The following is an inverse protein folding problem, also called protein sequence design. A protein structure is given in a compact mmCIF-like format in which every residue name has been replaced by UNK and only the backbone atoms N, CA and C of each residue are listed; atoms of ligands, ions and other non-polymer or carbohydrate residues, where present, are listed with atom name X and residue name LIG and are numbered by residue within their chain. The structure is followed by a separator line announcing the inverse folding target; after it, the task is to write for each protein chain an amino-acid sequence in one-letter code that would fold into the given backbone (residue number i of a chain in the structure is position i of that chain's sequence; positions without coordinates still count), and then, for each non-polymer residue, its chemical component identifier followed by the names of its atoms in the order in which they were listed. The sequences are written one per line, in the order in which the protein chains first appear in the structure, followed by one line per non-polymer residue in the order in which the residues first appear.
data_IF_346391970953
#
_entry.id   IF_346391970953
#
_cell.length_a   1.000
_cell.length_b   1.000
_cell.length_c   1.000
_cell.angle_alpha   90.00
_cell.angle_beta   90.00
_cell.angle_gamma   90.00
#
_symmetry.space_group_name_H-M   'P 1'
#
loop_
_entity.id
_entity.type
_entity.pdbx_description
1 polymer ?
#
# COMPACT_ATOMS: atom_id res chain seq x y z
N UNK A 1 -6.25 21.83 11.98
CA UNK A 1 -6.83 20.42 11.93
C UNK A 1 -6.20 19.30 13.29
N UNK A 2 -6.91 18.21 13.48
CA UNK A 2 -6.04 16.94 13.59
C UNK A 2 -6.54 16.10 12.60
N UNK A 3 -4.89 15.28 12.20
CA UNK A 3 -5.27 14.27 11.71
C UNK A 3 -5.04 13.10 12.68
N UNK A 4 -6.09 12.44 12.46
CA UNK A 4 -5.85 10.78 13.41
C UNK A 4 -5.34 9.31 12.72
N UNK A 5 -3.96 9.03 12.87
CA UNK A 5 -3.43 8.09 12.77
C UNK A 5 -2.70 7.11 13.00
N UNK A 6 -3.03 5.91 13.75
CA UNK A 6 -2.32 4.99 14.15
C UNK A 6 -1.08 4.62 13.35
N UNK A 7 -0.86 4.34 12.22
CA UNK A 7 0.24 4.31 11.81
C UNK A 7 0.83 5.91 10.81
N UNK A 8 1.97 6.36 11.87
CA UNK A 8 2.52 7.85 11.23
C UNK A 8 4.15 7.31 12.28
N UNK A 9 5.17 8.51 11.37
CA UNK A 9 6.70 8.52 11.32
C UNK A 9 6.71 8.52 13.04
N UNK A 10 7.73 7.88 13.60
CA UNK A 10 8.64 6.90 12.61
C UNK A 10 8.15 5.83 12.41
N UNK A 11 6.97 5.14 12.44
CA UNK A 11 6.70 4.10 11.85
C UNK A 11 6.58 3.66 10.63
N UNK A 12 7.51 3.05 10.28
CA UNK A 12 7.60 2.95 8.22
C UNK A 12 6.28 1.82 8.06
N UNK A 13 6.69 1.71 6.65
CA UNK A 13 5.69 0.50 5.80
C UNK A 13 4.39 1.45 4.94
N UNK A 14 3.79 0.68 3.91
CA UNK A 14 2.65 1.14 3.15
C UNK A 14 1.77 1.94 3.52
N UNK A 15 1.61 1.64 4.70
CA UNK A 15 0.61 2.39 5.85
C UNK A 15 0.45 4.04 6.26
N UNK A 16 1.79 4.41 6.02
CA UNK A 16 2.47 5.82 6.11
C UNK A 16 2.14 6.60 5.60
N UNK A 17 2.70 6.60 4.48
CA UNK A 17 2.79 7.44 3.42
C UNK A 17 1.66 8.58 2.86
N UNK A 18 0.54 7.76 3.21
CA UNK A 18 -0.52 8.75 2.86
C UNK A 18 -0.41 9.89 3.93
N UNK A 19 -1.11 9.43 5.20
CA UNK A 19 -0.98 10.13 6.20
C UNK A 19 0.16 11.40 6.49
N UNK A 20 1.28 11.31 6.17
CA UNK A 20 2.70 11.50 6.20
C UNK A 20 2.27 12.81 5.10
N UNK A 21 1.98 12.39 3.90
CA UNK A 21 2.33 13.73 2.89
C UNK A 21 1.27 14.52 3.10
N UNK A 22 0.17 14.23 3.56
CA UNK A 22 -1.58 14.90 4.07
C UNK A 22 -0.78 15.64 5.03
N UNK A 23 0.05 15.25 5.91
CA UNK A 23 0.52 16.29 7.31
C UNK A 23 1.41 17.29 6.46
N UNK A 24 2.47 16.93 5.63
CA UNK A 24 3.32 17.47 5.30
C UNK A 24 2.45 18.42 3.97
N UNK A 25 2.00 18.62 3.34
CA UNK A 25 1.52 19.23 1.86
C UNK A 25 0.39 20.44 3.28
N UNK A 26 -0.93 20.06 3.94
CA UNK A 26 -1.21 20.54 4.39
C UNK A 26 -0.70 21.57 5.29
N UNK A 27 0.36 21.11 6.05
CA UNK A 27 1.12 22.34 6.62
C UNK A 27 1.68 22.99 5.96
N UNK A 28 2.29 22.91 4.70
CA UNK A 28 2.94 23.84 3.42
C UNK A 28 2.09 24.67 2.90
N UNK A 29 0.85 24.45 3.06
CA UNK A 29 -0.63 25.41 2.17
C UNK A 29 -1.13 26.26 3.63
N UNK A 30 -0.34 26.31 4.90
CA UNK A 30 -0.23 27.19 5.70
C UNK A 30 -2.01 26.56 6.72
N UNK A 31 -1.67 25.43 6.89
CA UNK A 31 -2.85 24.73 8.01
C UNK A 31 -1.85 24.37 9.51
N UNK A 32 -2.26 24.71 10.08
CA UNK A 32 -1.40 24.46 11.55
C UNK A 32 -1.67 22.53 11.81
N UNK A 33 -1.06 21.63 11.60
CA UNK A 33 -1.49 20.39 11.39
C UNK A 33 -0.84 19.34 12.85
N UNK A 34 -2.11 19.36 13.47
CA UNK A 34 -2.14 18.58 14.77
C UNK A 34 -2.02 17.02 14.04
N UNK A 35 -1.02 15.91 14.69
CA UNK A 35 -1.46 14.55 14.48
C UNK A 35 -1.24 14.11 15.71
N UNK A 36 -2.12 13.43 15.39
CA UNK A 36 -2.62 12.22 17.24
C UNK A 36 -2.05 10.62 16.55
N UNK A 37 -1.12 10.17 16.62
CA UNK A 37 -0.77 8.64 16.30
C UNK A 37 -0.36 7.99 18.00
N UNK A 38 0.14 6.61 17.91
CA UNK A 38 0.56 6.07 18.55
C UNK A 38 1.92 6.58 19.76
N UNK A 39 2.06 6.03 20.81
CA UNK A 39 3.77 6.32 21.41
C UNK A 39 4.97 5.51 20.05
N UNK A 40 6.07 5.71 20.56
CA UNK A 40 7.00 5.09 20.18
C UNK A 40 6.56 3.64 20.46
N UNK A 41 5.75 2.36 20.32
CA UNK A 41 5.93 1.23 20.80
C UNK A 41 6.89 0.48 19.57
N UNK A 42 6.74 -0.32 19.56
CA UNK A 42 7.79 -1.79 19.31
C UNK A 42 7.17 -1.96 17.79
N UNK A 43 7.37 -1.31 16.53
CA UNK A 43 6.89 -1.83 15.23
C UNK A 43 7.86 -2.55 14.70
N UNK A 44 7.62 -3.28 13.65
CA UNK A 44 8.42 -4.53 13.02
C UNK A 44 9.28 -3.80 11.84
N UNK A 45 8.85 -2.01 11.53
CA UNK A 45 9.87 -1.14 10.25
C UNK A 45 9.29 0.08 11.81
N UNK A 46 10.66 0.82 11.88
CA UNK A 46 11.03 2.22 12.00
C UNK A 46 12.06 2.53 11.18
N UNK A 47 11.30 3.92 10.82
CA UNK A 47 12.02 4.79 10.06
C UNK A 47 12.17 6.20 10.12
N UNK A 48 12.89 6.73 10.95
CA UNK A 48 13.51 8.50 11.31
C UNK A 48 13.69 8.94 10.30
N UNK A 49 14.30 8.56 9.38
CA UNK A 49 14.17 9.91 8.21
C UNK A 49 12.87 10.23 7.88
N UNK A 50 11.60 9.57 7.63
CA UNK A 50 10.21 10.07 7.21
C UNK A 50 10.48 11.16 7.95
N UNK A 51 10.46 11.34 9.56
CA UNK A 51 9.87 12.46 9.97
C UNK A 51 11.17 13.82 9.79
N UNK A 52 12.62 13.85 8.89
CA UNK A 52 12.64 14.91 8.26
C UNK A 52 11.98 15.47 7.07
N UNK A 53 10.67 14.51 6.83
CA UNK A 53 10.35 15.44 5.48
C UNK A 53 8.39 15.97 6.02
N UNK A 54 8.69 15.74 7.29
CA UNK A 54 7.67 16.92 8.05
C UNK A 54 8.44 18.35 8.26
N UNK A 55 7.91 19.62 8.25
CA UNK A 55 7.27 20.94 8.36
C UNK A 55 7.43 20.69 9.68
N UNK A 56 8.22 22.19 10.64
CA UNK A 56 8.47 22.46 11.66
C UNK A 56 6.70 22.70 12.77
N UNK A 57 6.25 22.78 11.68
CA UNK A 57 4.57 23.59 11.63
C UNK A 57 3.38 22.17 12.50
N UNK A 58 4.38 20.98 11.93
CA UNK A 58 3.66 19.79 12.18
C UNK A 58 3.63 19.48 13.64
N UNK A 59 2.73 19.16 14.57
CA UNK A 59 2.77 19.13 15.85
C UNK A 59 2.28 17.57 16.03
N UNK A 60 3.01 16.69 16.40
CA UNK A 60 3.09 15.37 16.74
C UNK A 60 2.38 15.31 17.97
N UNK A 61 0.77 14.53 18.63
CA UNK A 61 0.60 14.15 19.91
C UNK A 61 0.40 12.70 19.83
N UNK A 62 1.57 11.86 20.69
CA UNK A 62 2.05 10.54 21.07
C UNK A 62 0.89 9.96 22.00
N UNK A 63 -0.02 9.15 22.39
CA UNK A 63 -0.97 8.17 23.29
C UNK A 63 -0.49 7.22 22.98
N UNK A 64 -0.53 6.81 24.22
CA UNK A 64 -0.10 5.21 24.66
C UNK A 64 -0.64 4.18 24.36
N UNK A 65 -0.41 3.08 24.33
CA UNK A 65 -1.62 1.90 23.58
C UNK A 65 -1.74 0.96 25.01
N UNK A 66 -2.40 -0.18 25.28
CA UNK A 66 -2.79 -1.31 25.92
C UNK A 66 -2.75 -2.21 25.54
N UNK A 67 -1.72 -3.40 24.90
CA UNK A 67 -0.80 -3.72 24.44
C UNK A 67 -0.29 -5.29 25.34
N UNK A 68 -1.61 -6.26 25.99
CA UNK A 68 -0.75 -7.14 26.60
C UNK A 68 0.14 -7.86 26.06
N UNK A 69 0.33 -8.25 24.78
CA UNK A 69 1.26 -9.26 23.88
C UNK A 69 2.82 -8.42 23.93
N UNK A 70 2.68 -6.91 23.86
CA UNK A 70 4.45 -6.32 23.37
C UNK A 70 5.30 -6.42 25.01
N UNK A 71 4.22 -6.59 26.10
CA UNK A 71 5.56 -7.05 27.36
C UNK A 71 5.79 -8.19 27.46
N UNK A 72 5.39 -9.72 26.33
CA UNK A 72 6.10 -10.40 26.36
C UNK A 72 6.97 -10.81 25.07
N UNK A 73 7.35 -9.93 24.54
CA UNK A 73 8.41 -10.03 23.03
C UNK A 73 9.76 -9.22 23.86
N UNK A 74 10.96 -9.87 23.82
CA UNK A 74 12.00 -9.45 23.65
C UNK A 74 12.23 -8.17 22.98
N UNK A 75 12.94 -7.26 23.56
CA UNK A 75 14.05 -6.39 23.42
C UNK A 75 14.70 -6.69 22.15
N UNK A 76 14.28 -5.99 20.97
CA UNK A 76 15.18 -6.55 19.96
C UNK A 76 16.10 -5.44 19.53
N UNK A 77 17.51 -5.98 20.98
CA UNK A 77 18.66 -5.23 19.79
C UNK A 77 19.16 -5.71 18.59
N UNK A 78 19.25 -4.67 18.17
CA UNK A 78 20.38 -4.61 17.13
C UNK A 78 21.21 -6.00 16.89
N UNK A 79 20.58 -6.84 15.69
CA UNK A 79 21.19 -8.22 15.95
C UNK A 79 23.37 -7.33 15.31
N UNK A 80 24.05 -7.73 16.11
CA UNK A 80 25.03 -7.26 15.75
C UNK A 80 24.90 -8.61 14.87
N UNK A 81 26.14 -8.68 13.09
CA UNK A 81 26.44 -9.35 12.07
C UNK A 81 27.33 -10.83 12.80
N UNK A 82 25.76 -11.95 12.73
CA UNK A 82 26.50 -13.13 13.11
C UNK A 82 27.06 -13.96 11.84
N UNK A 83 28.47 -13.87 12.08
CA UNK A 83 29.10 -14.92 11.26
C UNK A 83 28.66 -16.26 12.15
N UNK A 84 28.50 -16.84 10.72
CA UNK A 84 28.29 -18.46 10.65
C UNK A 84 29.34 -19.06 10.89
N UNK A 85 29.95 -19.36 12.36
CA UNK A 85 31.04 -20.76 12.47
C UNK A 85 30.26 -20.81 14.41
N UNK A 86 30.12 -21.95 14.72
CA UNK A 86 30.11 -22.13 15.68
C UNK A 86 28.85 -22.33 16.49
N UNK A 87 27.73 -23.25 16.78
CA UNK A 87 27.53 -23.87 17.94
C UNK A 87 26.53 -25.06 17.51
N UNK A 88 27.39 -26.17 18.45
CA UNK A 88 27.09 -27.62 18.58
C UNK A 88 26.57 -27.44 19.90
N UNK A 89 25.10 -27.96 20.51
CA UNK A 89 25.01 -28.61 21.63
C UNK A 89 25.75 -28.04 23.34
N UNK A 90 23.74 -27.69 23.46
CA UNK A 90 23.41 -28.01 25.32
C UNK A 90 22.24 -28.14 25.01
N UNK A 91 21.53 -29.27 25.27
CA UNK A 91 20.05 -30.11 25.01
C UNK A 91 20.32 -29.55 26.71
N UNK A 92 19.11 -28.57 27.42
CA UNK A 92 18.89 -28.63 28.77
C UNK A 92 17.76 -29.04 28.70
N UNK A 93 16.90 -29.97 29.90
CA UNK A 93 16.28 -30.66 30.27
C UNK A 93 15.16 -30.01 30.73
N UNK A 94 14.04 -29.57 30.80
CA UNK A 94 13.71 -28.19 31.15
C UNK A 94 12.81 -27.54 30.35
N UNK A 95 12.18 -27.61 29.49
CA UNK A 95 11.82 -26.97 28.36
C UNK A 95 10.61 -27.53 27.85
N UNK A 96 10.46 -28.73 27.65
CA UNK A 96 9.93 -29.76 26.77
C UNK A 96 7.92 -29.22 27.25
N UNK A 97 7.87 -29.07 28.48
CA UNK A 97 6.58 -28.70 29.31
C UNK A 97 6.16 -27.14 28.73
N UNK A 98 7.48 -26.32 28.80
CA UNK A 98 6.93 -24.88 28.99
C UNK A 98 6.83 -24.28 27.49
N UNK A 99 7.50 -25.62 26.31
CA UNK A 99 7.50 -25.55 24.85
C UNK A 99 5.96 -25.71 24.11
N UNK A 100 5.71 -27.14 24.81
CA UNK A 100 4.62 -27.60 24.25
C UNK A 100 3.51 -26.79 24.91
N UNK A 101 3.20 -26.43 26.34
CA UNK A 101 2.02 -25.15 26.07
C UNK A 101 2.43 -24.44 25.79
N UNK A 102 3.42 -23.64 25.76
CA UNK A 102 3.76 -22.11 24.83
C UNK A 102 3.02 -22.54 22.93
N UNK A 103 3.33 -23.86 23.01
CA UNK A 103 2.88 -24.42 21.33
C UNK A 103 1.40 -24.46 21.11
N UNK A 104 0.98 -24.78 22.53
CA UNK A 104 -0.84 -24.49 22.40
C UNK A 104 -1.21 -23.53 22.88
N UNK A 105 -0.99 -22.87 23.28
CA UNK A 105 -1.62 -21.93 24.03
C UNK A 105 -1.58 -20.25 23.37
N UNK A 106 0.13 -20.56 22.69
CA UNK A 106 0.14 -18.85 21.79
C UNK A 106 -0.63 -19.30 20.42
N UNK A 107 -0.88 -20.34 19.66
CA UNK A 107 -1.52 -19.92 18.74
C UNK A 107 -3.23 -19.83 19.49
N UNK A 108 -3.78 -20.19 20.46
CA UNK A 108 -4.98 -20.10 20.87
C UNK A 108 -5.42 -18.60 21.38
N UNK A 109 -4.04 -18.26 22.33
CA UNK A 109 -4.86 -17.04 22.28
C UNK A 109 -4.05 -15.85 21.07
N UNK A 110 -3.49 -16.61 20.38
CA UNK A 110 -3.74 -15.78 19.17
C UNK A 110 -4.87 -15.53 18.19
N UNK A 111 -5.87 -16.60 17.98
CA UNK A 111 -7.15 -17.09 17.76
C UNK A 111 -7.93 -16.36 18.44
N UNK A 112 -8.11 -16.57 19.81
CA UNK A 112 -9.16 -15.44 21.00
C UNK A 112 -8.21 -14.13 20.59
N UNK A 113 -7.05 -13.59 19.97
CA UNK A 113 -7.09 -12.12 20.34
C UNK A 113 -7.66 -11.40 18.71
N UNK A 114 -7.63 -12.03 18.09
CA UNK A 114 -7.77 -11.79 16.51
C UNK A 114 -9.45 -12.29 16.43
N UNK A 115 -10.17 -12.86 17.27
CA UNK A 115 -11.62 -12.73 17.44
C UNK A 115 -11.92 -11.78 18.31
N UNK A 116 -11.34 -11.49 19.61
CA UNK A 116 -11.41 -10.54 20.42
C UNK A 116 -11.15 -8.98 20.20
N UNK A 117 -10.22 -8.84 19.50
CA UNK A 117 -9.99 -7.03 19.18
C UNK A 117 -10.60 -6.70 18.18
N UNK A 118 -11.61 -6.20 18.45
CA UNK A 118 -12.53 -5.90 17.27
C UNK A 118 -12.64 -4.39 16.98
N UNK A 119 -12.17 -3.34 15.99
CA UNK A 119 -11.93 -3.89 14.47
C UNK A 119 -10.82 -4.00 14.12
N UNK A 120 -9.86 -3.99 15.00
CA UNK A 120 -8.14 -4.60 14.89
C UNK A 120 -7.57 -4.97 16.08
N UNK A 121 -6.26 -5.34 15.93
CA UNK A 121 -5.36 -5.12 16.75
C UNK A 121 -4.93 -4.27 18.16
N UNK A 122 -5.71 -3.06 17.02
CA UNK A 122 -5.17 -1.44 17.79
C UNK A 122 -6.42 -0.84 18.45
N UNK A 123 -7.46 -1.76 18.90
CA UNK A 123 -8.42 -1.27 19.34
C UNK A 123 -7.52 -0.77 21.44
N UNK A 124 -6.96 -1.26 21.54
CA UNK A 124 -6.04 -1.19 23.14
C UNK A 124 -5.51 1.00 22.78
N UNK A 125 -5.42 1.18 21.90
CA UNK A 125 -4.68 2.42 21.46
C UNK A 125 -5.97 3.36 21.81
N UNK A 126 -7.57 3.45 21.36
CA UNK A 126 -8.53 3.96 21.19
C UNK A 126 -8.82 4.56 22.62
N UNK A 127 -8.78 4.15 23.76
CA UNK A 127 -9.03 4.95 25.29
C UNK A 127 -8.18 5.93 25.56
N UNK A 128 -6.96 5.56 25.12
CA UNK A 128 -6.16 7.10 25.68
C UNK A 128 -5.90 7.50 23.99
N UNK A 129 -5.95 7.37 23.18
CA UNK A 129 -5.81 8.23 21.74
C UNK A 129 -7.33 9.36 22.24
N UNK A 130 -8.31 9.05 22.44
CA UNK A 130 -9.59 9.76 22.75
C UNK A 130 -9.22 10.85 23.78
N UNK A 131 -8.82 10.43 25.06
CA UNK A 131 -8.64 11.27 26.43
C UNK A 131 -7.66 12.15 25.54
N UNK A 132 -6.14 11.65 24.82
CA UNK A 132 -5.03 12.99 24.41
C UNK A 132 -5.98 13.78 23.30
N UNK A 133 -6.71 13.01 22.33
CA UNK A 133 -7.06 13.91 21.18
C UNK A 133 -8.23 15.35 21.76
N UNK A 134 -9.48 14.79 22.79
CA UNK A 134 -10.22 15.42 23.47
C UNK A 134 -9.30 16.72 23.77
N UNK A 135 -8.46 16.46 25.01
CA UNK A 135 -6.87 17.84 25.06
C UNK A 135 -6.81 18.64 24.36
N UNK A 136 -6.22 17.92 22.91
CA UNK A 136 -5.59 18.19 22.23
C UNK A 136 -6.73 19.07 21.12
N UNK A 137 -8.09 18.95 21.44
CA UNK A 137 -9.00 19.53 20.07
C UNK A 137 -9.64 20.94 21.04
N UNK A 138 -9.55 20.62 22.16
CA UNK A 138 -9.98 21.94 23.16
C UNK A 138 -9.39 22.95 23.35
N UNK A 139 -7.57 22.45 23.72
CA UNK A 139 -6.34 23.36 24.24
C UNK A 139 -6.18 24.36 22.95
N UNK A 140 -6.30 23.57 21.65
CA UNK A 140 -6.24 24.22 20.54
C UNK A 140 -7.22 24.88 19.35
N UNK A 141 -8.49 24.76 20.18
CA UNK A 141 -9.63 24.93 19.31
C UNK A 141 -9.22 24.74 17.95
N UNK A 142 -9.30 23.39 18.11
CA UNK A 142 -9.36 22.84 16.48
C UNK A 142 -10.70 22.77 15.98
N UNK A 143 -10.80 23.19 14.90
CA UNK A 143 -12.41 23.09 14.74
C UNK A 143 -12.74 21.71 13.74
N UNK A 144 -11.42 21.18 12.72
CA UNK A 144 -11.78 19.99 11.64
C UNK A 144 -10.99 18.87 12.12
N UNK A 145 -10.65 17.94 11.74
CA UNK A 145 -10.30 16.50 12.19
C UNK A 145 -10.89 15.76 10.68
N UNK A 146 -9.65 14.71 10.45
CA UNK A 146 -9.20 13.78 9.13
C UNK A 146 -8.81 12.67 10.31
N UNK A 147 -9.82 11.37 10.19
CA UNK A 147 -9.41 10.33 10.70
C UNK A 147 -8.75 8.91 9.09
N UNK A 148 -7.94 8.79 8.82
CA UNK A 148 -7.47 7.71 7.66
C UNK A 148 -7.10 6.19 8.18
N UNK A 149 -8.10 4.85 7.35
CA UNK A 149 -8.34 3.91 7.98
C UNK A 149 -6.79 3.39 7.48
N UNK A 150 -6.37 2.17 8.09
CA UNK A 150 -5.47 0.67 7.78
C UNK A 150 -4.67 1.21 9.44
N UNK A 151 -5.16 1.08 10.65
CA UNK A 151 -6.19 0.66 11.22
C UNK A 151 -7.48 1.30 11.02
N UNK A 152 -9.03 0.56 11.33
CA UNK A 152 -10.12 0.92 11.32
C UNK A 152 -10.59 1.80 12.77
N UNK A 153 -9.45 1.00 13.69
CA UNK A 153 -9.33 1.86 15.05
C UNK A 153 -9.55 3.48 15.12
N UNK A 154 -9.04 3.96 13.80
CA UNK A 154 -8.82 5.49 13.98
C UNK A 154 -9.80 6.00 13.38
N UNK A 155 -10.89 5.76 12.98
CA UNK A 155 -12.16 5.92 12.59
C UNK A 155 -13.46 5.91 14.02
N UNK A 156 -12.97 4.69 14.95
CA UNK A 156 -13.14 4.66 16.36
C UNK A 156 -12.99 5.94 16.92
N UNK A 157 -11.73 6.38 17.45
CA UNK A 157 -10.87 7.35 17.88
C UNK A 157 -11.89 8.37 17.41
N UNK A 158 -11.90 9.57 16.11
CA UNK A 158 -12.64 10.47 15.23
C UNK A 158 -13.85 10.02 15.71
N UNK A 159 -14.67 9.22 15.67
CA UNK A 159 -16.35 9.08 16.41
C UNK A 159 -16.59 9.84 17.49
N UNK A 160 -15.61 8.97 18.57
CA UNK A 160 -15.70 9.16 19.62
C UNK A 160 -15.25 11.04 20.08
N UNK A 161 -14.71 11.17 19.46
CA UNK A 161 -13.91 12.91 19.47
C UNK A 161 -14.86 14.01 18.68
N UNK A 162 -15.43 13.45 17.95
CA UNK A 162 -16.66 14.16 17.15
C UNK A 162 -17.56 14.41 18.04
N UNK A 163 -18.12 13.23 18.63
CA UNK A 163 -19.04 12.85 20.26
C UNK A 163 -19.11 13.46 21.06
N UNK A 164 -17.75 13.98 21.78
CA UNK A 164 -17.09 14.57 22.99
C UNK A 164 -16.98 16.11 22.48
N UNK A 165 -16.44 16.72 21.50
CA UNK A 165 -16.19 17.69 20.98
C UNK A 165 -17.05 18.53 19.77
N UNK A 166 -17.77 17.60 19.13
CA UNK A 166 -18.49 18.29 18.17
C UNK A 166 -17.81 18.75 16.84
N UNK A 167 -15.92 18.84 16.41
CA UNK A 167 -15.51 18.76 15.65
C UNK A 167 -16.08 18.43 14.20
N UNK A 168 -15.80 19.18 13.01
CA UNK A 168 -16.42 18.50 11.72
C UNK A 168 -14.90 17.66 11.93
N UNK A 169 -16.07 16.26 10.93
CA UNK A 169 -15.12 15.28 10.77
C UNK A 169 -15.20 14.21 9.31
N UNK A 170 -14.58 14.11 8.88
CA UNK A 170 -13.98 13.66 7.75
C UNK A 170 -13.00 12.10 7.80
N UNK A 171 -14.19 11.18 7.41
CA UNK A 171 -13.09 9.82 7.73
C UNK A 171 -12.81 9.43 6.23
N UNK A 172 -11.27 9.08 6.34
CA UNK A 172 -10.67 8.47 4.99
C UNK A 172 -10.69 6.71 5.00
N UNK A 173 -11.44 6.30 4.15
CA UNK A 173 -11.74 4.72 3.93
C UNK A 173 -10.37 4.34 2.46
N UNK A 174 -9.29 4.26 2.92
CA UNK A 174 -8.05 3.34 2.06
C UNK A 174 -8.51 1.95 1.18
N UNK A 175 -9.18 1.29 2.26
CA UNK A 175 -9.97 0.23 1.84
C UNK A 175 -11.59 0.17 2.47
N UNK A 176 -12.09 -0.77 1.72
CA UNK A 176 -13.80 -0.74 2.36
C UNK A 176 -13.23 -1.46 3.65
N UNK A 177 -14.12 -1.63 4.43
CA UNK A 177 -13.98 -1.99 6.17
C UNK A 177 -14.76 -3.87 6.06
N UNK A 178 -15.82 -3.10 5.86
CA UNK A 178 -16.69 -5.04 5.85
C UNK A 178 -17.22 -5.67 4.33
N UNK A 179 -16.82 -4.71 3.24
CA UNK A 179 -16.36 -5.05 1.81
C UNK A 179 -15.02 -5.23 0.96
N UNK A 180 -14.29 -5.54 2.00
CA UNK A 180 -12.67 -5.96 1.74
C UNK A 180 -12.91 -7.50 1.91
N UNK A 181 -11.58 -8.15 0.79
CA UNK A 181 -11.38 -9.53 0.84
C UNK A 181 -10.51 -10.19 1.95
N UNK A 182 -10.58 -9.49 3.05
CA UNK A 182 -9.80 -9.58 4.21
C UNK A 182 -10.90 -10.17 5.45
N UNK A 183 -11.78 -10.94 5.28
CA UNK A 183 -13.09 -11.13 5.73
C UNK A 183 -12.84 -11.76 7.12
N UNK A 184 -13.26 -11.58 7.76
CA UNK A 184 -12.83 -12.42 9.56
C UNK A 184 -13.63 -14.00 9.63
N UNK A 185 -14.75 -14.64 8.23
CA UNK A 185 -15.20 -15.53 7.92
C UNK A 185 -16.12 -15.84 9.50
N UNK A 186 -16.38 -14.60 10.41
CA UNK A 186 -17.31 -14.94 11.81
C UNK A 186 -18.44 -14.41 11.65
N UNK A 187 -19.35 -14.88 11.17
CA UNK A 187 -20.59 -13.85 10.67
C UNK A 187 -21.06 -12.78 12.48
N UNK A 188 -21.14 -13.38 13.12
CA UNK A 188 -21.47 -12.25 14.61
C UNK A 188 -20.80 -11.27 14.56
N UNK A 189 -19.34 -11.72 14.27
CA UNK A 189 -18.15 -10.38 14.15
C UNK A 189 -18.14 -9.51 13.20
N UNK A 190 -18.31 -10.30 12.13
CA UNK A 190 -18.87 -9.29 10.94
C UNK A 190 -20.21 -8.20 10.80
N UNK A 191 -21.04 -9.18 11.40
CA UNK A 191 -21.82 -8.24 11.97
C UNK A 191 -21.92 -6.76 12.62
N UNK A 192 -21.48 -7.44 13.84
CA UNK A 192 -20.51 -5.93 14.53
C UNK A 192 -19.61 -5.16 13.83
N UNK A 193 -18.69 -5.21 13.24
CA UNK A 193 -17.54 -4.78 12.30
C UNK A 193 -18.75 -3.97 11.37
N UNK A 194 -20.13 -4.87 10.70
CA UNK A 194 -20.65 -4.07 9.99
C UNK A 194 -21.36 -2.66 10.75
N UNK A 195 -21.66 -2.93 11.56
CA UNK A 195 -22.60 -2.15 12.82
C UNK A 195 -21.89 -0.67 12.83
N UNK A 196 -20.60 -1.02 12.89
CA UNK A 196 -19.55 -0.01 13.58
C UNK A 196 -19.21 0.40 11.99
N UNK A 197 -19.10 0.27 11.21
CA UNK A 197 -18.96 0.66 10.06
C UNK A 197 -19.75 1.70 9.65
N UNK A 198 -21.00 1.41 9.56
CA UNK A 198 -22.15 1.71 9.17
C UNK A 198 -22.56 3.51 9.93
N UNK A 199 -22.14 2.97 11.84
CA UNK A 199 -22.24 4.54 12.70
C UNK A 199 -20.95 5.21 12.00
N UNK A 200 -19.60 4.87 11.36
CA UNK A 200 -18.85 5.65 11.19
C UNK A 200 -19.03 6.62 9.87
N UNK A 201 -19.80 5.71 9.01
CA UNK A 201 -21.17 6.21 7.65
C UNK A 201 -21.96 7.50 8.04
N UNK A 202 -22.44 7.37 8.96
CA UNK A 202 -23.76 8.15 9.63
C UNK A 202 -23.29 8.99 10.18
N UNK A 203 -22.32 9.35 11.01
CA UNK A 203 -21.38 10.17 11.42
C UNK A 203 -20.98 11.43 11.34
N UNK A 204 -19.61 10.72 10.53
CA UNK A 204 -18.68 11.77 9.39
C UNK A 204 -19.90 12.76 9.26
N UNK A 205 -19.12 14.02 8.83
CA UNK A 205 -19.21 15.13 8.06
C UNK A 205 -18.75 14.61 6.76
N UNK A 206 -17.89 14.31 6.26
CA UNK A 206 -17.68 13.59 4.80
C UNK A 206 -16.90 12.27 4.96
N UNK A 207 -16.74 11.54 4.14
CA UNK A 207 -16.50 10.46 4.03
C UNK A 207 -15.64 9.99 2.65
N UNK A 208 -14.25 10.40 2.51
CA UNK A 208 -13.39 9.97 1.54
C UNK A 208 -12.58 8.57 1.14
N UNK A 209 -12.60 8.49 0.34
CA UNK A 209 -12.44 6.97 -0.35
C UNK A 209 -11.14 7.17 -1.86
N UNK A 210 -10.83 5.94 -2.13
CA UNK A 210 -9.32 5.96 -3.42
C UNK A 210 -9.92 5.55 -4.25
N UNK A 211 -11.14 5.14 -4.68
CA UNK A 211 -11.31 4.51 -5.95
C UNK A 211 -12.56 4.92 -6.46
N UNK A 212 -13.44 5.25 -7.56
CA UNK A 212 -15.40 5.36 -7.62
C UNK A 212 -15.41 4.58 -7.29
N UNK A 213 -14.88 3.18 -7.55
CA UNK A 213 -15.46 1.75 -7.66
C UNK A 213 -15.74 1.59 -6.20
N UNK A 214 -14.83 2.14 -4.68
CA UNK A 214 -15.42 1.81 -3.42
C UNK A 214 -16.18 3.08 -3.14
N UNK A 215 -16.68 3.93 -4.30
CA UNK A 215 -17.07 5.31 -3.70
C UNK A 215 -18.92 4.68 -4.14
N UNK A 216 -18.98 4.18 -4.86
CA UNK A 216 -20.33 3.72 -5.49
C UNK A 216 -20.41 2.38 -4.13
N UNK A 217 -19.78 1.39 -3.96
CA UNK A 217 -20.10 0.27 -3.63
C UNK A 217 -20.43 1.12 -2.11
N UNK A 218 -19.73 2.08 -1.02
CA UNK A 218 -20.12 2.77 -0.25
C UNK A 218 -21.64 3.29 -0.43
N UNK A 219 -21.92 4.05 -1.63
CA UNK A 219 -23.10 4.40 -1.40
C UNK A 219 -24.02 3.74 -1.89
N UNK A 220 -24.06 2.55 -2.52
CA UNK A 220 -24.99 1.12 -2.19
C UNK A 220 -25.54 0.55 -1.15
N UNK A 221 -24.16 0.70 -0.22
CA UNK A 221 -24.39 -0.25 1.12
C UNK A 221 -25.13 0.82 2.20
N UNK A 222 -24.31 2.00 2.23
CA UNK A 222 -24.75 3.42 3.09
C UNK A 222 -25.39 4.60 2.57
N UNK A 223 -25.86 4.65 1.16
CA UNK A 223 -26.31 6.41 0.64
C UNK A 223 -27.19 6.90 1.66
N UNK A 224 -27.83 6.14 2.45
CA UNK A 224 -28.89 6.45 3.59
C UNK A 224 -28.00 7.35 4.38
N UNK A 225 -27.36 6.41 5.00
CA UNK A 225 -26.25 7.12 6.24
C UNK A 225 -25.32 8.28 5.81
N UNK A 226 -24.56 8.53 4.57
CA UNK A 226 -23.73 9.13 4.22
C UNK A 226 -24.27 10.50 3.59
N UNK A 227 -23.16 11.32 4.48
CA UNK A 227 -23.83 13.09 4.05
C UNK A 227 -23.32 13.60 3.05
N UNK A 228 -21.96 13.15 3.34
CA UNK A 228 -20.92 13.71 1.59
C UNK A 228 -20.20 12.44 0.90
N UNK A 229 -20.14 12.18 0.38
CA UNK A 229 -19.05 11.45 -0.60
C UNK A 229 -17.71 11.82 -1.05
N UNK A 230 -16.58 11.79 -1.24
CA UNK A 230 -15.72 12.29 -1.98
C UNK A 230 -14.42 11.25 -2.67
N UNK A 231 -14.02 11.35 -3.48
CA UNK A 231 -12.45 10.27 -3.74
C UNK A 231 -11.66 11.08 -3.88
N UNK A 232 -10.79 10.94 -3.08
CA UNK A 232 -9.52 11.44 -2.87
C UNK A 232 -8.27 10.27 -3.14
N UNK A 233 -7.80 10.10 -4.44
CA UNK A 233 -7.13 8.90 -4.71
C UNK A 233 -5.78 8.62 -3.90
N UNK A 234 -5.34 7.46 -3.62
CA UNK A 234 -3.99 7.15 -3.71
C UNK A 234 -2.81 7.94 -4.51
N UNK A 235 -1.51 7.78 -4.69
CA UNK A 235 -0.79 8.79 -5.17
C UNK A 235 0.41 7.93 -4.87
N UNK A 236 1.66 9.48 -5.75
CA UNK A 236 3.24 8.99 -5.31
C UNK A 236 3.52 10.40 -5.04
N UNK A 237 4.13 10.87 -4.62
CA UNK A 237 5.20 12.56 -4.40
C UNK A 237 5.60 12.17 -5.18
N UNK A 238 5.94 13.14 -5.85
CA UNK A 238 7.49 12.98 -7.35
C UNK A 238 8.55 13.21 -7.04
N UNK A 239 8.75 14.01 -5.49
CA UNK A 239 10.20 13.94 -5.24
C UNK A 239 10.54 13.30 -4.32
N UNK A 240 9.79 11.72 -3.96
CA UNK A 240 10.44 10.75 -3.42
C UNK A 240 11.35 9.83 -4.91
N UNK A 241 11.16 10.31 -5.62
CA UNK A 241 11.92 9.62 -6.63
C UNK A 241 13.21 10.34 -7.50
N UNK A 242 13.32 12.07 -7.75
CA UNK A 242 14.11 12.48 -7.97
C UNK A 242 15.80 11.55 -7.55
N UNK A 243 15.72 11.46 -6.30
CA UNK A 243 17.24 11.28 -5.75
C UNK A 243 17.49 9.09 -6.29
N UNK A 244 16.71 9.02 -6.75
CA UNK A 244 16.81 7.58 -7.39
C UNK A 244 18.00 7.72 -8.55
N UNK A 245 18.47 6.63 -8.04
CA UNK A 245 19.68 6.49 -9.31
C UNK A 245 19.06 5.08 -10.48
N UNK A 246 19.82 5.88 -11.64
CA UNK A 246 19.71 5.27 -13.09
C UNK A 246 20.30 3.96 -13.12
N UNK A 247 20.50 2.81 -13.02
CA UNK A 247 21.25 1.82 -13.47
C UNK A 247 22.07 2.07 -14.86
N UNK A 248 23.04 2.01 -15.30
CA UNK A 248 23.59 1.52 -16.62
C UNK A 248 22.77 0.39 -17.47
N UNK A 249 22.60 0.89 -18.63
CA UNK A 249 21.54 -0.08 -19.87
C UNK A 249 22.97 -1.07 -20.17
N UNK A 250 22.39 -2.27 -20.69
CA UNK A 250 23.30 -3.65 -20.52
C UNK A 250 22.24 -3.51 -21.86
N UNK A 251 21.52 -3.09 -22.57
CA UNK A 251 21.76 -3.20 -24.47
C UNK A 251 20.74 -4.78 -24.10
N UNK A 252 19.60 -4.78 -23.15
CA UNK A 252 18.66 -5.90 -22.84
C UNK A 252 17.49 -5.38 -22.51
N UNK A 253 16.63 -6.04 -23.54
CA UNK A 253 14.94 -5.44 -23.75
C UNK A 253 14.71 -6.24 -21.66
N UNK A 254 14.68 -5.36 -21.03
CA UNK A 254 13.99 -5.89 -19.35
C UNK A 254 12.90 -5.51 -18.67
N UNK A 255 11.90 -6.78 -18.56
CA UNK A 255 11.03 -6.72 -17.90
C UNK A 255 11.08 -6.62 -16.27
N UNK A 256 10.43 -5.80 -15.20
CA UNK A 256 10.90 -5.97 -13.96
C UNK A 256 9.19 -5.80 -13.34
N UNK A 257 9.17 -6.83 -12.48
CA UNK A 257 7.89 -6.84 -11.37
C UNK A 257 8.72 -6.77 -10.01
N UNK A 258 8.67 -5.53 -9.16
CA UNK A 258 8.71 -5.63 -7.89
C UNK A 258 6.94 -6.46 -7.16
N UNK A 259 7.21 -7.24 -6.44
CA UNK A 259 6.11 -7.69 -5.14
C UNK A 259 6.55 -9.32 -5.37
N UNK A 260 5.48 -9.87 -4.61
CA UNK A 260 4.52 -11.04 -4.05
C UNK A 260 3.94 -11.70 -5.05
N UNK A 261 3.86 -12.69 -5.58
CA UNK A 261 3.43 -13.55 -6.50
C UNK A 261 3.09 -14.74 -5.46
N UNK A 262 1.46 -15.14 -5.51
CA UNK A 262 0.66 -16.12 -4.88
C UNK A 262 -0.37 -17.16 -5.80
N UNK A 263 -0.91 -18.11 -5.70
CA UNK A 263 -1.44 -18.91 -5.96
C UNK A 263 -2.30 -18.21 -7.17
N UNK A 264 -3.12 -16.99 -7.04
CA UNK A 264 -4.23 -16.44 -7.78
C UNK A 264 -3.34 -14.73 -8.36
N UNK A 265 -1.88 -14.72 -8.71
CA UNK A 265 -0.94 -13.82 -9.18
C UNK A 265 0.30 -13.82 -9.23
N UNK A 266 0.43 -14.51 -10.55
CA UNK A 266 1.82 -15.54 -11.34
C UNK A 266 1.80 -14.95 -12.25
N UNK A 267 2.98 -15.23 -12.90
CA UNK A 267 3.63 -14.73 -14.08
C UNK A 267 3.27 -16.16 -15.31
N UNK A 268 2.88 -16.94 -15.01
CA UNK A 268 3.11 -18.59 -15.50
C UNK A 268 3.20 -18.37 -17.23
N UNK A 269 1.83 -17.72 -17.01
CA UNK A 269 1.26 -17.56 -18.86
C UNK A 269 2.24 -16.51 -20.00
N UNK A 270 2.41 -15.28 -18.91
CA UNK A 270 3.40 -14.51 -19.24
C UNK A 270 4.70 -15.33 -19.70
N UNK A 271 5.55 -16.39 -18.99
CA UNK A 271 6.77 -17.21 -19.36
C UNK A 271 6.26 -17.94 -20.27
N UNK A 272 5.44 -18.34 -20.31
CA UNK A 272 4.68 -19.88 -21.26
C UNK A 272 4.75 -18.57 -23.06
N UNK A 273 4.35 -17.66 -22.65
CA UNK A 273 4.00 -16.76 -23.92
C UNK A 273 5.53 -16.20 -24.83
N UNK A 274 6.33 -15.66 -23.37
CA UNK A 274 7.88 -15.33 -24.06
C UNK A 274 8.41 -16.38 -24.47
N UNK A 275 8.22 -18.22 -24.05
CA UNK A 275 8.87 -18.90 -24.39
C UNK A 275 8.55 -19.67 -25.89
N UNK A 276 7.38 -19.11 -26.41
CA UNK A 276 6.60 -19.43 -27.25
C UNK A 276 7.25 -18.48 -28.70
N UNK A 277 7.46 -17.41 -27.71
CA UNK A 277 7.93 -15.83 -28.67
C UNK A 277 9.50 -16.36 -29.05
N UNK A 278 10.48 -16.80 -28.47
CA UNK A 278 11.56 -17.38 -28.30
C UNK A 278 11.53 -18.69 -29.56
N UNK A 279 11.34 -19.54 -29.58
CA UNK A 279 10.87 -20.50 -30.06
C UNK A 279 10.46 -20.01 -31.63
N UNK A 280 9.49 -19.13 -31.58
CA UNK A 280 8.84 -18.78 -32.88
C UNK A 280 9.94 -18.10 -33.80
N UNK A 281 11.52 -17.84 -33.46
CA UNK A 281 11.99 -16.77 -33.25
C UNK A 281 11.96 -15.63 -33.38
N UNK A 282 10.80 -14.88 -32.86
CA UNK A 282 9.77 -13.34 -32.98
C UNK A 282 10.79 -12.69 -31.46
N UNK A 283 11.29 -12.79 -30.99
CA UNK A 283 11.67 -12.77 -30.14
C UNK A 283 13.43 -13.11 -29.67
N UNK A 284 14.01 -12.62 -29.72
CA UNK A 284 16.07 -13.14 -29.77
C UNK A 284 16.31 -13.20 -28.16
N UNK A 285 16.63 -14.75 -28.07
CA UNK A 285 16.52 -15.07 -26.10
C UNK A 285 17.82 -14.16 -25.71
N UNK A 286 18.68 -13.58 -26.42
CA UNK A 286 20.35 -12.89 -25.29
C UNK A 286 19.78 -11.37 -25.42
N UNK A 287 18.68 -10.77 -26.19
CA UNK A 287 18.06 -9.46 -25.69
C UNK A 287 17.20 -9.40 -24.82
N UNK A 288 17.02 -10.71 -23.70
CA UNK A 288 15.83 -10.27 -23.18
C UNK A 288 16.32 -10.61 -21.66
N UNK A 289 15.32 -9.72 -20.41
CA UNK A 289 15.98 -10.13 -19.03
C UNK A 289 14.34 -9.83 -18.45
N UNK A 290 13.68 -10.85 -17.66
CA UNK A 290 12.41 -10.96 -16.79
C UNK A 290 12.99 -11.12 -15.51
N UNK A 291 13.50 -9.77 -14.98
CA UNK A 291 13.88 -9.31 -13.28
C UNK A 291 13.03 -9.45 -12.32
N UNK A 292 12.30 -10.30 -11.45
CA UNK A 292 11.57 -9.99 -10.28
C UNK A 292 12.35 -9.97 -8.84
N UNK A 293 11.67 -9.39 -8.37
CA UNK A 293 12.13 -8.80 -6.38
C UNK A 293 10.43 -9.22 -5.76
N UNK A 294 11.35 -9.42 -5.25
CA UNK A 294 10.38 -9.80 -3.59
C UNK A 294 9.93 -11.35 -3.63
N UNK A 295 8.97 -11.48 -3.59
CA UNK A 295 8.69 -13.51 -3.42
C UNK A 295 8.25 -14.27 -4.59
N UNK A 296 8.96 -14.73 -5.01
CA UNK A 296 8.50 -15.44 -6.56
C UNK A 296 7.90 -16.67 -6.34
N UNK A 297 8.08 -17.70 -5.50
CA UNK A 297 7.10 -18.48 -5.00
C UNK A 297 7.20 -18.45 -3.33
N UNK A 298 5.67 -18.71 -2.58
CA UNK A 298 5.09 -18.85 -1.57
C UNK A 298 5.87 -20.05 -0.97
N UNK A 299 6.48 -19.96 0.45
CA UNK A 299 6.54 -21.14 1.09
C UNK A 299 5.73 -22.11 1.41
N UNK A 300 6.51 -23.38 0.60
CA UNK A 300 5.34 -24.85 0.06
C UNK A 300 5.19 -24.57 -1.14
N UNK A 301 5.34 -23.78 -2.04
CA UNK A 301 4.94 -23.72 -3.76
C UNK A 301 6.21 -23.92 -4.34
N UNK A 302 6.26 -23.77 -5.39
CA UNK A 302 7.26 -24.23 -6.36
C UNK A 302 6.77 -23.98 -7.95
N UNK A 303 5.11 -23.94 -8.20
CA UNK A 303 4.95 -23.76 -9.64
C UNK A 303 5.77 -23.02 -10.62
N UNK A 304 6.01 -21.55 -9.56
CA UNK A 304 6.78 -20.45 -10.99
C UNK A 304 7.91 -21.01 -11.17
N UNK A 305 8.53 -21.18 -10.50
CA UNK A 305 10.37 -22.18 -10.96
C UNK A 305 10.06 -22.83 -11.35
N UNK A 306 9.19 -24.03 -11.15
CA UNK A 306 8.93 -24.83 -12.21
C UNK A 306 8.23 -24.62 -12.98
N UNK A 307 7.47 -23.60 -13.64
CA UNK A 307 7.69 -23.36 -14.94
C UNK A 307 8.98 -22.97 -15.59
N UNK A 308 9.63 -22.14 -15.09
CA UNK A 308 11.01 -21.85 -15.37
C UNK A 308 11.85 -22.94 -16.09
N UNK A 309 11.57 -23.89 -15.39
CA UNK A 309 12.73 -24.85 -15.49
C UNK A 309 11.65 -25.71 -16.90
N UNK A 310 10.82 -26.05 -16.84
CA UNK A 310 10.27 -26.52 -17.59
C UNK A 310 10.37 -26.08 -19.22
N UNK A 311 9.98 -24.83 -18.98
CA UNK A 311 10.70 -23.86 -20.30
C UNK A 311 11.89 -23.62 -20.66
N UNK A 312 12.88 -24.05 -19.93
CA UNK A 312 14.21 -23.53 -20.35
C UNK A 312 14.14 -22.56 -20.30
N UNK A 313 14.16 -21.45 -19.02
CA UNK A 313 14.12 -19.98 -19.43
C UNK A 313 15.57 -18.86 -17.49
N UNK A 314 15.81 -20.23 -17.24
CA UNK A 314 16.81 -19.72 -16.44
C UNK A 314 17.64 -18.58 -16.66
N UNK A 315 18.18 -18.54 -17.90
CA UNK A 315 19.71 -17.82 -18.30
C UNK A 315 18.55 -15.82 -18.56
N UNK A 316 17.40 -15.86 -18.67
CA UNK A 316 16.48 -14.85 -18.83
C UNK A 316 15.83 -14.44 -17.88
N UNK A 317 15.16 -15.44 -16.29
CA UNK A 317 14.61 -15.03 -15.58
C UNK A 317 15.35 -14.78 -14.03
N UNK A 318 15.86 -13.70 -13.53
CA UNK A 318 16.21 -13.19 -12.89
C UNK A 318 15.42 -12.66 -11.53
N UNK A 319 15.44 -13.59 -10.47
CA UNK A 319 14.96 -13.80 -9.32
C UNK A 319 15.79 -12.98 -8.04
N UNK A 320 15.75 -11.95 -7.73
CA UNK A 320 16.20 -10.94 -6.76
C UNK A 320 16.23 -11.24 -5.37
N UNK A 321 15.13 -12.13 -5.10
CA UNK A 321 14.68 -12.07 -3.49
C UNK A 321 14.01 -10.90 -3.03
N UNK A 322 13.86 -10.65 -1.71
CA UNK A 322 13.37 -9.40 -1.74
C UNK A 322 14.29 -8.31 -1.41
N UNK A 323 14.05 -7.11 -1.81
CA UNK A 323 15.12 -5.66 -2.16
C UNK A 323 14.58 -5.04 -1.00
N UNK A 324 15.40 -4.27 -0.45
CA UNK A 324 15.20 -2.52 -0.02
C UNK A 324 14.77 -1.89 -0.84
N UNK A 325 13.49 -1.08 -0.21
CA UNK A 325 12.54 -0.49 -1.14
C UNK A 325 13.42 0.42 -2.55
N UNK A 326 14.45 1.07 -1.67
CA UNK A 326 15.58 2.32 -3.02
C UNK A 326 15.98 1.41 -3.76
N UNK A 327 16.74 -0.11 -3.52
CA UNK A 327 16.89 -1.09 -4.90
C UNK A 327 16.16 -1.39 -5.76
N UNK A 328 14.74 -1.76 -5.18
CA UNK A 328 13.57 -1.96 -6.14
C UNK A 328 13.35 -0.57 -6.63
N UNK A 329 12.90 0.70 -6.05
CA UNK A 329 13.33 1.61 -7.26
C UNK A 329 14.41 1.79 -8.57
N UNK A 330 15.15 1.54 -8.35
CA UNK A 330 16.79 1.28 -8.99
C UNK A 330 16.43 0.32 -9.84
N UNK A 331 16.07 -0.78 -9.49
CA UNK A 331 15.76 -1.88 -10.43
C UNK A 331 14.83 -1.43 -11.46
N UNK A 332 13.89 -0.84 -10.88
CA UNK A 332 12.03 -0.49 -11.87
C UNK A 332 12.88 0.75 -12.84
N UNK A 333 14.18 1.50 -12.61
CA UNK A 333 14.63 2.92 -13.44
C UNK A 333 15.45 2.12 -14.40
N UNK A 334 16.01 0.71 -13.80
CA UNK A 334 16.71 0.60 -15.29
C UNK A 334 16.23 -0.84 -15.79
N UNK A 335 14.57 -0.82 -15.53
CA UNK A 335 14.09 -1.64 -16.59
C UNK A 335 13.48 -1.02 -17.94
N UNK A 336 13.24 -1.90 -18.99
CA UNK A 336 12.50 -1.17 -20.00
C UNK A 336 10.81 -1.36 -20.14
N UNK A 337 10.41 -2.37 -19.54
CA UNK A 337 8.80 -2.50 -18.94
C UNK A 337 8.75 -2.50 -17.33
N UNK A 338 7.52 -2.10 -17.16
CA UNK A 338 6.90 -2.41 -15.99
C UNK A 338 5.62 -3.38 -15.92
N UNK A 339 6.02 -4.85 -15.16
CA UNK A 339 5.17 -5.38 -15.09
C UNK A 339 4.13 -5.28 -14.37
N UNK A 340 2.50 -5.21 -14.56
CA UNK A 340 1.24 -5.56 -13.29
C UNK A 340 1.04 -6.47 -13.59
N UNK A 341 0.96 -7.36 -12.84
CA UNK A 341 0.42 -8.80 -12.09
C UNK A 341 -0.33 -8.59 -11.47
N UNK A 342 -1.49 -8.22 -11.55
CA UNK A 342 -2.81 -8.18 -10.95
C UNK A 342 -3.59 -9.72 -10.10
N UNK A 343 -3.97 -9.83 -9.51
CA UNK A 343 -4.75 -10.77 -8.65
C UNK A 343 -6.05 -11.32 -9.83
N UNK A 344 -6.37 -12.60 -9.95
CA UNK A 344 -7.48 -13.28 -11.09
C UNK A 344 -8.53 -12.97 -10.26
N UNK A 345 -8.70 -13.09 -9.03
CA UNK A 345 -9.98 -13.25 -8.15
C UNK A 345 -10.98 -12.42 -8.73
N UNK A 346 -11.85 -12.97 -8.52
CA UNK A 346 -13.46 -12.02 -8.73
C UNK A 346 -13.68 -10.87 -7.74
N UNK A 347 -14.38 -9.65 -8.20
CA UNK A 347 -14.13 -8.45 -8.11
C UNK A 347 -12.76 -7.61 -7.14
N UNK A 348 -11.32 -8.44 -8.02
CA UNK A 348 -9.77 -7.53 -7.20
C UNK A 348 -9.76 -6.16 -8.62
N UNK A 349 -10.79 -6.36 -9.40
CA UNK A 349 -10.57 -4.83 -10.28
C UNK A 349 -11.17 -3.80 -9.90
N UNK A 350 -11.75 -3.88 -8.44
CA UNK A 350 -12.10 -2.17 -7.58
C UNK A 350 -10.63 -1.88 -7.26
N UNK A 351 -10.10 -2.86 -6.98
CA UNK A 351 -8.72 -2.36 -6.41
C UNK A 351 -7.89 -1.99 -7.02
N UNK A 352 -7.10 -0.65 -6.55
CA UNK A 352 -5.74 -0.31 -7.32
C UNK A 352 -4.30 -0.65 -6.29
N UNK A 353 -3.16 -1.75 -7.12
CA UNK A 353 -2.65 -1.57 -6.43
C UNK A 353 -1.26 -0.34 -5.84
N UNK A 354 -0.82 -0.53 -4.95
CA UNK A 354 0.41 0.73 -4.66
C UNK A 354 1.69 1.03 -5.45
N UNK A 355 1.74 0.19 -6.47
CA UNK A 355 2.92 0.03 -7.09
C UNK A 355 2.46 0.64 -8.22
N UNK A 356 1.07 0.42 -9.16
CA UNK A 356 0.78 1.43 -9.94
C UNK A 356 1.14 2.90 -9.77
N UNK A 357 1.11 3.41 -8.78
CA UNK A 357 1.23 4.68 -8.82
C UNK A 357 2.94 4.95 -8.64
N UNK A 358 3.59 3.83 -8.16
CA UNK A 358 5.08 3.74 -7.94
C UNK A 358 6.02 4.01 -9.90
N UNK A 359 4.94 3.05 -10.53
CA UNK A 359 5.27 3.15 -12.17
C UNK A 359 5.07 3.92 -12.69
N UNK A 360 4.02 4.96 -12.54
CA UNK A 360 3.85 6.40 -12.81
C UNK A 360 4.87 6.76 -12.28
N UNK A 361 5.32 7.36 -11.17
CA UNK A 361 6.46 7.91 -10.82
C UNK A 361 7.70 7.71 -11.49
N UNK A 362 8.37 6.19 -12.06
CA UNK A 362 9.03 5.66 -12.59
C UNK A 362 8.68 6.26 -14.16
N UNK A 363 7.51 6.05 -14.40
CA UNK A 363 7.37 6.57 -15.73
C UNK A 363 7.66 5.72 -17.06
N UNK A 364 8.12 4.15 -16.73
CA UNK A 364 8.55 3.48 -18.08
C UNK A 364 6.97 2.57 -18.25
N UNK A 365 7.19 2.24 -19.58
CA UNK A 365 5.73 1.99 -20.25
C UNK A 365 5.35 0.21 -19.23
N UNK A 366 4.13 0.11 -19.07
CA UNK A 366 3.66 -0.64 -17.71
C UNK A 366 3.14 -2.22 -19.08
N UNK A 367 3.07 -3.49 -18.71
CA UNK A 367 2.46 -4.29 -19.47
C UNK A 367 2.08 -4.92 -18.46
N UNK A 368 0.69 -4.47 -18.16
CA UNK A 368 -0.64 -5.30 -17.16
C UNK A 368 -1.17 -6.14 -17.49
N UNK A 369 -1.02 -7.36 -16.95
CA UNK A 369 -1.51 -8.21 -16.86
C UNK A 369 -2.77 -8.36 -15.76
N UNK A 370 -4.15 -7.58 -15.77
CA UNK A 370 -4.82 -7.42 -15.02
C UNK A 370 -6.46 -7.49 -15.46
N UNK A 371 -7.30 -8.23 -14.63
CA UNK A 371 -8.83 -8.15 -14.97
C UNK A 371 -9.10 -6.77 -14.74
N UNK A 372 -10.27 -6.52 -15.71
CA UNK A 372 -10.56 -5.59 -16.45
C UNK A 372 -11.19 -4.42 -14.69
N UNK A 373 -11.12 -3.26 -14.57
CA UNK A 373 -11.15 -2.26 -13.36
C UNK A 373 -10.69 -1.58 -13.47
N UNK A 374 -10.27 -0.88 -12.07
CA UNK A 374 -9.80 0.45 -12.18
C UNK A 374 -8.27 0.89 -12.71
N UNK A 375 -7.21 -0.21 -12.15
CA UNK A 375 -6.14 -0.26 -12.72
C UNK A 375 -5.66 -0.50 -14.48
N UNK A 376 -6.61 -0.90 -14.59
CA UNK A 376 -7.13 -1.18 -16.56
C UNK A 376 -7.01 0.12 -16.70
N UNK A 377 -8.19 0.77 -16.45
CA UNK A 377 -8.89 2.47 -17.07
C UNK A 377 -8.40 3.23 -16.71
N UNK A 378 -7.18 3.37 -15.83
CA UNK A 378 -6.38 4.40 -15.55
C UNK A 378 -5.25 3.77 -16.40
N UNK A 379 -4.25 2.67 -16.70
CA UNK A 379 -3.45 2.57 -17.27
C UNK A 379 -3.73 2.85 -18.78
N UNK A 380 -5.18 2.66 -19.14
CA UNK A 380 -5.49 3.20 -20.81
C UNK A 380 -5.69 4.25 -20.85
N UNK A 381 -6.77 5.16 -20.02
CA UNK A 381 -7.18 6.16 -20.27
C UNK A 381 -6.05 7.93 -20.23
N UNK A 382 -4.73 7.16 -19.18
CA UNK A 382 -3.29 8.16 -19.34
C UNK A 382 -2.45 7.44 -20.49
N UNK A 383 -2.79 6.33 -21.28
CA UNK A 383 -1.80 6.27 -22.06
C UNK A 383 -0.66 5.36 -21.07
N UNK A 384 -0.46 4.63 -20.45
CA UNK A 384 0.30 4.36 -19.54
C UNK A 384 1.56 2.98 -19.98
N UNK A 385 0.48 2.24 -21.19
CA UNK A 385 0.90 1.03 -20.96
C UNK A 385 0.39 0.49 -22.02
N UNK A 386 0.23 -1.42 -21.91
CA UNK A 386 -0.74 -1.86 -22.50
C UNK A 386 -1.26 -2.96 -21.56
N UNK A 387 -2.52 -3.28 -21.77
CA UNK A 387 -3.53 -3.63 -20.90
C UNK A 387 -4.14 -5.26 -21.56
N UNK A 388 -3.46 -6.36 -21.26
CA UNK A 388 -4.01 -7.82 -21.22
C UNK A 388 -4.60 -8.40 -20.22
N UNK A 389 -5.87 -9.32 -20.48
CA UNK A 389 -6.05 -9.98 -19.90
C UNK A 389 -5.08 -11.28 -18.82
N UNK A 390 -5.25 -11.40 -17.67
CA UNK A 390 -3.99 -12.30 -17.60
C UNK A 390 -4.17 -13.53 -17.55
N UNK A 391 -5.41 -14.06 -18.21
CA UNK A 391 -5.99 -15.21 -18.26
C UNK A 391 -5.81 -15.87 -19.35
N UNK A 392 -5.54 -14.75 -20.59
CA UNK A 392 -5.40 -15.33 -22.20
C UNK A 392 -3.83 -15.08 -22.39
N UNK A 393 -3.37 -16.07 -22.85
CA UNK A 393 -1.58 -15.99 -23.13
C UNK A 393 -1.29 -15.35 -24.02
N UNK A 394 -2.49 -15.76 -25.37
CA UNK A 394 -2.28 -15.09 -26.62
C UNK A 394 -2.12 -13.88 -26.59
N UNK A 395 -3.44 -12.65 -25.85
CA UNK A 395 -3.04 -11.83 -25.53
C UNK A 395 -1.85 -11.29 -25.05
N UNK A 396 -1.32 -11.74 -24.28
CA UNK A 396 0.19 -11.50 -23.40
C UNK A 396 1.22 -11.66 -24.32
N UNK A 397 1.11 -12.78 -25.42
CA UNK A 397 2.52 -12.77 -26.22
C UNK A 397 2.23 -11.98 -27.29
N UNK A 398 1.19 -11.16 -27.67
CA UNK A 398 0.92 -10.01 -28.63
C UNK A 398 1.19 -8.74 -28.25
N UNK A 399 0.60 -8.17 -26.96
CA UNK A 399 1.58 -7.28 -26.29
C UNK A 399 2.78 -7.66 -26.05
N UNK A 400 3.68 -8.63 -25.78
CA UNK A 400 5.05 -8.47 -24.88
C UNK A 400 5.54 -8.11 -26.25
N UNK A 401 5.34 -8.69 -27.47
CA UNK A 401 6.02 -8.79 -29.17
C UNK A 401 5.87 -7.50 -29.51
N UNK A 402 4.52 -6.62 -29.14
CA UNK A 402 4.96 -5.21 -29.64
C UNK A 402 5.24 -4.12 -28.97
N UNK A 403 5.62 -4.31 -27.42
CA UNK A 403 6.50 -3.89 -26.13
C UNK A 403 7.96 -3.91 -27.22
N UNK A 404 8.20 -5.47 -27.55
CA UNK A 404 9.65 -5.77 -27.62
C UNK A 404 9.96 -5.27 -29.17
N UNK A 405 9.78 -5.21 -30.23
CA UNK A 405 10.08 -4.26 -31.15
C UNK A 405 9.89 -2.98 -31.06
N UNK A 406 8.66 -2.22 -30.33
CA UNK A 406 9.05 -1.33 -30.18
C UNK A 406 10.03 -1.12 -29.61
N UNK A 407 10.80 -1.40 -28.58
CA UNK A 407 12.46 -1.32 -28.14
C UNK A 407 13.27 -1.30 -29.01
N UNK A 408 12.97 -2.45 -30.04
CA UNK A 408 14.23 -2.52 -30.89
C UNK A 408 14.28 -1.41 -31.79
N UNK A 409 13.20 -1.08 -31.96
CA UNK A 409 12.53 -0.20 -33.12
C UNK A 409 13.51 1.32 -32.31
N UNK A 410 13.65 2.17 -31.31
CA UNK A 410 14.08 2.80 -30.43
C UNK A 410 14.70 2.77 -29.43
N UNK A 411 15.61 2.09 -28.94
CA UNK A 411 16.40 1.89 -27.74
C UNK A 411 16.48 2.63 -26.89
N UNK A 412 16.30 3.14 -25.94
CA UNK A 412 16.37 4.46 -25.06
C UNK A 412 15.60 5.64 -24.89
N UNK A 413 14.40 5.62 -25.82
CA UNK A 413 13.06 6.51 -25.64
C UNK A 413 12.36 6.69 -24.50
N UNK A 414 12.93 6.08 -23.59
CA UNK A 414 12.39 5.76 -22.03
C UNK A 414 12.55 7.13 -20.80
N UNK A 415 13.52 8.02 -21.09
CA UNK A 415 14.04 9.01 -20.10
C UNK A 415 12.60 10.03 -20.65
N UNK A 416 12.36 10.38 -21.70
CA UNK A 416 11.56 11.31 -22.17
C UNK A 416 10.20 10.97 -21.65
N UNK A 417 9.96 9.56 -21.12
CA UNK A 417 8.95 9.74 -20.82
C UNK A 417 8.46 9.66 -19.35
N UNK A 418 9.81 9.67 -18.71
CA UNK A 418 9.20 9.89 -17.34
C UNK A 418 9.35 11.06 -17.17
N UNK A 419 10.17 11.94 -17.78
CA UNK A 419 10.20 13.71 -17.30
C UNK A 419 8.34 13.65 -17.86
N UNK A 420 8.20 13.78 -19.14
CA UNK A 420 6.61 13.62 -19.49
C UNK A 420 5.39 13.44 -18.13
N UNK A 421 5.71 12.17 -17.79
CA UNK A 421 4.71 11.85 -16.57
C UNK A 421 4.23 12.78 -15.36
N UNK A 422 5.97 13.18 -15.08
CA UNK A 422 6.08 13.81 -14.08
C UNK A 422 5.36 15.54 -13.84
N UNK A 423 5.80 15.93 -15.39
CA UNK A 423 4.65 17.50 -15.67
C UNK A 423 3.56 16.93 -15.64
N UNK A 424 3.14 15.98 -16.50
CA UNK A 424 1.48 15.46 -16.64
C UNK A 424 1.08 15.44 -14.88
N UNK A 425 1.61 15.08 -13.75
CA UNK A 425 1.46 14.78 -12.66
C UNK A 425 1.41 16.57 -11.48
N UNK A 426 1.95 17.03 -12.35
CA UNK A 426 2.76 18.46 -11.29
C UNK A 426 1.04 19.47 -11.80
N UNK A 427 1.47 19.32 -12.81
CA UNK A 427 -0.32 20.60 -13.69
C UNK A 427 -1.44 19.45 -14.65
N UNK A 428 -1.06 18.36 -14.88
CA UNK A 428 -1.56 18.05 -16.00
C UNK A 428 -3.05 16.91 -15.32
N UNK A 429 -2.92 16.02 -16.66
CA UNK A 429 -4.17 15.26 -16.59
C UNK A 429 -3.83 14.00 -15.23
N UNK A 430 -2.73 14.01 -14.80
CA UNK A 430 -2.19 13.16 -13.61
C UNK A 430 -2.20 13.41 -12.56
N UNK A 431 -2.71 15.11 -12.43
CA UNK A 431 -2.36 15.94 -11.13
C UNK A 431 -2.78 15.10 -9.80
N UNK A 432 -4.47 14.41 -10.12
CA UNK A 432 -4.95 14.21 -9.13
C UNK A 432 -4.57 12.66 -8.53
N UNK A 433 -3.50 12.50 -9.02
CA UNK A 433 -2.25 10.98 -8.39
C UNK A 433 -1.25 11.79 -7.70
N UNK A 434 -1.02 13.00 -7.89
CA UNK A 434 0.06 14.10 -7.30
C UNK A 434 -0.26 14.07 -5.56
N UNK A 435 0.36 13.96 -4.73
CA UNK A 435 0.12 13.62 -3.31
C UNK A 435 0.18 15.17 -2.75
N UNK A 436 0.41 16.44 -3.41
CA UNK A 436 0.22 17.47 -3.01
C UNK A 436 -1.13 18.21 -3.58
N UNK A 437 -0.75 17.76 -4.68
CA UNK A 437 -2.85 18.03 -5.46
C UNK A 437 -3.98 17.27 -4.27
N UNK A 438 -3.41 16.09 -3.89
CA UNK A 438 -4.25 14.97 -3.04
C UNK A 438 -4.77 16.13 -1.80
N UNK A 439 -3.27 16.63 -1.13
CA UNK A 439 -3.64 17.35 0.46
C UNK A 439 -4.59 18.75 -0.05
N UNK A 440 -4.11 19.22 -1.14
CA UNK A 440 -5.10 20.41 -1.90
C UNK A 440 -6.42 20.33 -1.99
N UNK A 441 -7.00 19.04 -2.26
CA UNK A 441 -8.53 18.66 -2.11
C UNK A 441 -8.90 18.26 -1.00
N UNK A 442 -8.12 17.67 -0.21
CA UNK A 442 -8.40 17.42 1.38
C UNK A 442 -8.60 19.34 1.93
N UNK A 443 -7.91 19.80 1.61
CA UNK A 443 -7.93 21.37 2.36
C UNK A 443 -9.29 21.94 1.99
N UNK A 444 -9.42 21.99 0.69
CA UNK A 444 -10.85 22.47 0.15
C UNK A 444 -11.76 21.82 0.25
N UNK A 445 -11.84 20.50 0.51
CA UNK A 445 -12.72 20.18 1.50
C UNK A 445 -13.16 20.12 2.69
N UNK A 446 -12.29 20.62 3.48
CA UNK A 446 -12.26 21.16 4.96
C UNK A 446 -12.55 22.17 5.24
N UNK A 447 -12.58 22.94 4.17
CA UNK A 447 -12.85 24.47 3.90
C UNK A 447 -14.46 24.80 3.71
N UNK A 448 -14.74 24.21 2.68
CA UNK A 448 -15.98 23.93 2.47
C UNK A 448 -16.61 23.73 3.71
N UNK A 449 -16.36 22.28 4.44
CA UNK A 449 -17.25 21.83 5.54
C UNK A 449 -17.14 22.81 6.80
N UNK A 450 -16.19 23.44 6.46
CA UNK A 450 -16.48 24.77 7.97
C UNK A 450 -17.11 25.34 7.53
N UNK A 451 -17.09 26.24 6.45
CA UNK A 451 -17.91 27.44 5.75
C UNK A 451 -19.55 26.89 5.62
N UNK A 452 -19.60 25.53 5.73
CA UNK A 452 -21.30 25.23 5.96
C UNK A 452 -21.88 25.24 7.52
N UNK A 453 -20.99 25.21 8.31
CA UNK A 453 -21.11 25.05 9.60
C UNK A 453 -21.30 26.55 10.42
N UNK A 454 -20.85 27.48 10.00
CA UNK A 454 -20.77 28.64 10.28
C UNK A 454 -21.21 29.69 9.49
#
# INVERSE_FOLDING_TARGET
MLLVAYLFPPIGGGGVPRALKMAKYLAEDGWEVHVLTVDDTYYATRDDSLLRQLPENVIIHRAQEWNPVQKMRPPQKESPKRDRSQEAAAVKTGEGLRQAVRQKVVPMLKKIKNTLMIPDDMIGWMPFAVKLGEEVIKKHNIPIMFSTSGPYTNHLVGRSLKRKTGVVWIADFRDPWTQNMHRSGVAWREAWEERMERSVMAEADAITTVTHGFAENFMKKFGKEIKRMEVIHNGFDPNDYLDIATPPEDGKFTLAYPGIFYKERNPRLLLQAVAELIQEGKVDRASIVLRFAGVFDYPGYSDNIDCVRRLGLEDIVDIQGNLPHKKALEMMKGADVLMLIGDTAPGSGVYIPGKLYEYMAIGHPILALSVEGESTKIIRKFHLGEVVNPLNKDEIKQAFLRMYEQWKENPGCQADRAGEILRRAEDGDLAIYNRQVQARMLGELMEELLAAKW
#
